data_IF_175457100288
#
_entry.id   IF_175457100288
#
_cell.length_a   1.000
_cell.length_b   1.000
_cell.length_c   1.000
_cell.angle_alpha   90.00
_cell.angle_beta   90.00
_cell.angle_gamma   90.00
#
_symmetry.space_group_name_H-M   'P 1'
#
loop_
_entity.id
_entity.type
_entity.pdbx_description
1 polymer ?
#
# COMPACT_ATOMS: atom_id res chain seq x y z
N UNK A 1 11.03 -30.83 -9.49
CA UNK A 1 10.53 -31.07 -10.12
C UNK A 1 10.47 -32.66 -10.91
N UNK A 2 9.27 -33.00 -11.10
CA UNK A 2 9.04 -33.93 -11.77
C UNK A 2 9.14 -34.73 -12.85
N UNK A 3 10.34 -35.54 -13.38
CA UNK A 3 10.25 -35.76 -15.05
C UNK A 3 8.78 -36.26 -15.04
N UNK A 4 8.09 -36.03 -16.22
CA UNK A 4 7.00 -35.91 -16.77
C UNK A 4 7.12 -37.62 -17.62
N UNK A 5 8.49 -38.12 -17.86
CA UNK A 5 8.52 -39.49 -18.40
C UNK A 5 8.68 -40.88 -17.03
N UNK A 6 9.25 -40.46 -16.44
CA UNK A 6 9.85 -41.58 -15.19
C UNK A 6 8.45 -41.34 -13.80
N UNK A 7 8.03 -40.14 -13.67
CA UNK A 7 7.29 -40.25 -12.67
C UNK A 7 8.03 -39.82 -11.28
N UNK A 8 9.99 -39.83 -11.73
CA UNK A 8 10.67 -39.69 -10.37
C UNK A 8 11.33 -37.97 -10.15
N UNK A 9 11.85 -37.54 -9.09
CA UNK A 9 12.00 -36.40 -9.05
C UNK A 9 13.46 -36.01 -9.30
N UNK A 10 13.39 -35.36 -10.45
CA UNK A 10 14.83 -34.47 -11.09
C UNK A 10 15.91 -34.07 -10.27
N UNK A 11 16.71 -34.75 -10.77
CA UNK A 11 18.46 -34.71 -9.80
C UNK A 11 17.92 -32.93 -9.68
N UNK A 12 18.47 -33.35 -8.05
CA UNK A 12 19.18 -32.01 -7.08
C UNK A 12 17.29 -31.30 -6.91
N UNK A 13 16.51 -31.33 -7.49
CA UNK A 13 15.31 -30.54 -7.65
C UNK A 13 14.26 -30.83 -6.49
N UNK A 14 14.51 -31.77 -5.16
CA UNK A 14 13.82 -31.65 -3.78
C UNK A 14 14.33 -30.77 -3.13
N UNK A 15 13.30 -29.99 -3.11
CA UNK A 15 13.44 -28.36 -1.68
C UNK A 15 12.12 -28.57 -0.76
N UNK A 16 12.46 -28.60 0.06
CA UNK A 16 11.37 -27.68 1.16
C UNK A 16 11.18 -26.18 0.95
N UNK A 17 9.78 -26.28 1.01
CA UNK A 17 9.48 -24.79 1.30
C UNK A 17 8.71 -24.45 2.65
N UNK A 18 8.81 -23.55 3.14
CA UNK A 18 8.23 -22.92 4.41
C UNK A 18 8.01 -22.15 3.74
N UNK A 19 6.73 -22.11 4.69
CA UNK A 19 5.74 -20.97 4.29
C UNK A 19 5.20 -20.41 5.24
N UNK A 20 4.56 -19.10 5.45
CA UNK A 20 3.73 -18.87 6.32
C UNK A 20 2.29 -19.08 6.04
N UNK A 21 1.98 -19.96 6.81
CA UNK A 21 0.71 -20.43 6.40
C UNK A 21 -0.71 -19.03 6.74
N UNK A 22 -1.92 -19.66 5.27
CA UNK A 22 -2.67 -18.75 5.40
C UNK A 22 -3.62 -18.55 6.65
N UNK A 23 -4.27 -17.24 6.85
CA UNK A 23 -4.67 -16.68 7.70
C UNK A 23 -3.77 -15.92 9.18
N UNK A 24 -2.22 -16.22 9.15
CA UNK A 24 -1.18 -15.28 10.03
C UNK A 24 -1.77 -13.63 9.72
N UNK A 25 -1.82 -13.27 11.08
CA UNK A 25 -1.42 -11.54 10.86
C UNK A 25 -0.43 -10.85 11.54
N UNK A 26 0.12 -9.91 10.92
CA UNK A 26 1.48 -9.07 10.72
C UNK A 26 0.56 -7.49 11.21
N UNK A 27 1.36 -7.12 12.12
CA UNK A 27 1.45 -5.82 12.18
C UNK A 27 2.42 -5.09 11.69
N UNK A 28 1.98 -3.94 10.64
CA UNK A 28 2.82 -3.18 9.41
C UNK A 28 2.77 -1.56 9.43
N UNK A 29 3.73 -1.13 9.62
CA UNK A 29 3.08 0.36 9.74
C UNK A 29 4.46 1.28 8.19
N UNK A 30 3.72 2.16 7.97
CA UNK A 30 4.92 3.02 7.11
C UNK A 30 4.90 4.42 8.41
N UNK A 31 6.38 4.78 8.64
CA UNK A 31 6.49 6.16 8.83
C UNK A 31 7.56 7.18 7.78
N UNK A 32 7.05 7.77 7.18
CA UNK A 32 7.72 8.84 6.27
C UNK A 32 7.73 10.24 7.13
N UNK A 33 8.59 10.91 6.55
CA UNK A 33 8.14 12.60 7.29
C UNK A 33 9.56 13.45 5.35
N UNK A 34 8.59 14.94 5.61
CA UNK A 34 8.54 14.97 4.62
C UNK A 34 8.65 14.80 3.14
N UNK A 35 7.57 14.43 3.03
CA UNK A 35 6.67 13.04 1.77
C UNK A 35 5.22 14.27 1.23
N UNK A 36 5.73 14.64 0.33
CA UNK A 36 4.64 14.97 -1.08
C UNK A 36 3.41 14.11 -0.77
N UNK A 37 1.92 15.00 -1.28
CA UNK A 37 1.17 14.17 -1.30
C UNK A 37 1.19 13.07 -2.09
N UNK A 38 1.60 13.14 -3.74
CA UNK A 38 1.75 12.31 -4.83
C UNK A 38 2.49 11.30 -4.60
N UNK A 39 3.69 11.61 -3.51
CA UNK A 39 4.29 10.36 -2.73
C UNK A 39 3.18 9.35 -2.10
N UNK A 40 2.58 10.28 -0.97
CA UNK A 40 1.54 9.22 -0.60
C UNK A 40 0.60 8.67 -1.16
N UNK A 41 0.49 9.36 -2.55
CA UNK A 41 -0.53 8.38 -3.60
C UNK A 41 0.10 7.00 -4.13
N UNK A 42 1.56 7.06 -4.52
CA UNK A 42 2.15 6.02 -4.88
C UNK A 42 2.16 4.90 -3.92
N UNK A 43 2.21 5.08 -3.11
CA UNK A 43 2.08 4.15 -1.47
C UNK A 43 0.96 3.84 -1.32
N UNK A 44 -0.39 4.44 -1.25
CA UNK A 44 -1.56 4.12 -1.37
C UNK A 44 -2.17 3.32 -2.55
N UNK A 45 -1.52 3.74 -4.02
CA UNK A 45 -1.56 2.94 -5.08
C UNK A 45 -0.84 1.35 -4.87
N UNK A 46 0.33 1.44 -4.38
CA UNK A 46 0.82 -0.53 -4.28
C UNK A 46 -0.33 -1.14 -2.92
N UNK A 47 -0.22 -0.19 -2.00
CA UNK A 47 -1.30 -0.52 -0.83
C UNK A 47 -2.47 -1.28 -1.23
N UNK A 48 -3.23 -0.25 -2.30
CA UNK A 48 -4.84 -1.00 -2.83
C UNK A 48 -4.38 -2.18 -3.92
N UNK A 49 -3.46 -2.16 -4.46
CA UNK A 49 -2.95 -3.50 -5.39
C UNK A 49 -2.37 -4.41 -4.72
N UNK A 50 -1.76 -4.34 -3.64
CA UNK A 50 -1.60 -5.89 -2.45
C UNK A 50 -2.61 -6.19 -2.34
N UNK A 51 -3.55 -5.02 -1.73
CA UNK A 51 -5.18 -5.71 -0.87
C UNK A 51 -6.28 -6.20 -1.95
N UNK A 52 -6.05 -5.88 -2.98
CA UNK A 52 -6.88 -5.97 -4.32
C UNK A 52 -6.00 -7.64 -5.19
N UNK A 53 -5.12 -7.92 -4.97
CA UNK A 53 -4.40 -9.18 -5.43
C UNK A 53 -3.22 -8.54 -6.50
N UNK A 54 -3.44 -7.87 -7.12
CA UNK A 54 -2.64 -7.33 -8.29
C UNK A 54 -1.14 -7.96 -8.14
N UNK A 55 -0.71 -6.90 -6.84
CA UNK A 55 0.44 -7.12 -6.17
C UNK A 55 0.96 -7.82 -4.92
N UNK A 56 1.52 -8.93 -5.81
CA UNK A 56 1.70 -10.09 -4.63
C UNK A 56 3.41 -10.25 -3.55
N UNK A 57 3.41 -10.16 -2.64
CA UNK A 57 4.58 -10.27 -1.91
C UNK A 57 5.48 -11.49 -1.73
N UNK A 58 6.54 -11.52 -1.59
CA UNK A 58 7.65 -12.26 -1.62
C UNK A 58 7.78 -13.72 -2.56
N UNK A 59 8.33 -14.77 -3.00
CA UNK A 59 8.35 -15.70 -4.29
C UNK A 59 7.61 -16.60 -4.37
N UNK A 60 7.46 -17.26 -5.36
CA UNK A 60 6.34 -18.25 -5.99
C UNK A 60 5.32 -17.73 -6.05
N UNK A 61 5.04 -16.50 -6.97
CA UNK A 61 3.88 -16.15 -7.03
C UNK A 61 3.33 -16.90 -8.16
N UNK A 62 3.85 -17.45 -9.27
CA UNK A 62 3.32 -18.28 -10.15
C UNK A 62 2.35 -19.61 -9.40
N UNK A 63 2.87 -20.01 -7.99
CA UNK A 63 2.39 -21.38 -7.66
C UNK A 63 0.93 -20.75 -6.65
N UNK A 64 0.66 -19.50 -6.69
CA UNK A 64 -0.92 -19.13 -5.68
C UNK A 64 -0.06 -18.35 -4.35
N UNK A 65 1.08 -18.35 -4.25
CA UNK A 65 1.93 -17.16 -2.97
C UNK A 65 2.08 -16.19 -2.53
N UNK A 66 1.90 -15.32 -1.48
CA UNK A 66 1.73 -14.14 -2.22
C UNK A 66 1.18 -13.35 -1.41
N UNK A 67 -0.08 -13.52 -1.79
CA UNK A 67 -1.62 -13.12 -2.01
C UNK A 67 -1.81 -12.54 -0.02
N UNK A 68 -2.00 -11.35 0.33
CA UNK A 68 -1.92 -10.68 1.91
C UNK A 68 -3.42 -9.88 1.53
N UNK A 69 -3.96 -9.33 2.04
CA UNK A 69 -4.90 -8.42 2.12
C UNK A 69 -4.77 -7.32 3.73
N UNK A 70 -4.95 -6.08 3.32
CA UNK A 70 -4.60 -5.09 4.42
C UNK A 70 -6.20 -5.25 5.29
N UNK A 71 -5.77 -5.58 6.66
CA UNK A 71 -7.15 -5.18 7.69
C UNK A 71 -6.47 -4.10 8.68
N UNK A 72 -8.06 -3.51 9.13
CA UNK A 72 -7.53 -2.45 10.02
C UNK A 72 -6.79 -0.98 9.74
N UNK A 73 -6.61 -0.68 8.44
CA UNK A 73 -5.66 0.38 7.85
C UNK A 73 -6.28 1.32 8.91
N UNK A 74 -5.11 2.20 9.14
CA UNK A 74 -5.16 3.35 9.78
C UNK A 74 -4.13 4.46 8.88
N UNK A 75 -4.66 5.82 8.67
CA UNK A 75 -3.80 7.08 8.23
C UNK A 75 -3.88 8.02 8.92
N UNK A 76 -2.50 8.18 9.37
CA UNK A 76 -2.32 9.51 10.31
C UNK A 76 -1.53 10.50 9.19
N UNK A 77 -1.50 11.97 8.94
CA UNK A 77 -1.40 12.87 8.16
C UNK A 77 -0.66 14.09 8.60
N UNK A 78 0.11 14.85 8.82
CA UNK A 78 0.35 16.18 9.24
C UNK A 78 0.76 17.34 8.13
N UNK A 79 1.28 18.67 8.51
CA UNK A 79 1.77 19.47 7.58
C UNK A 79 1.35 20.53 7.75
N UNK A 80 1.22 21.12 6.54
CA UNK A 80 1.05 22.85 6.65
C UNK A 80 -0.34 22.24 6.41
N UNK A 81 -1.74 22.62 7.39
CA UNK A 81 -3.22 22.20 6.91
C UNK A 81 -3.97 23.56 7.13
N UNK A 82 -5.08 24.00 6.43
CA UNK A 82 -5.80 24.57 5.76
C UNK A 82 -6.99 24.21 6.60
N UNK A 83 -7.66 24.27 7.25
CA UNK A 83 -9.17 23.46 7.93
C UNK A 83 -8.47 21.68 8.08
N UNK A 84 -9.06 21.41 6.73
CA UNK A 84 -9.05 19.92 6.50
C UNK A 84 -8.29 19.81 5.16
N UNK A 85 -7.47 21.00 4.61
CA UNK A 85 -6.50 20.98 3.54
C UNK A 85 -5.32 21.02 3.73
N UNK A 86 -4.76 19.66 3.20
CA UNK A 86 -3.55 19.61 3.32
C UNK A 86 -2.41 20.12 2.25
N UNK A 87 -1.97 20.91 2.33
CA UNK A 87 -1.47 21.72 1.39
C UNK A 87 -0.35 20.92 0.57
N UNK A 88 -0.10 21.40 -0.79
CA UNK A 88 1.07 20.84 -1.67
C UNK A 88 2.51 21.72 -1.06
N UNK A 89 3.85 20.90 -1.39
CA UNK A 89 4.79 21.41 -0.38
C UNK A 89 5.48 21.20 -1.31
N UNK A 90 5.74 21.15 -2.84
CA UNK A 90 6.42 21.22 -3.96
C UNK A 90 5.31 22.02 -5.12
N UNK A 91 6.41 22.11 -6.53
CA UNK A 91 5.60 22.48 -7.62
C UNK A 91 4.77 21.34 -8.77
N UNK A 92 4.93 20.06 -8.09
CA UNK A 92 4.30 19.06 -8.97
C UNK A 92 3.52 17.90 -8.17
N UNK A 93 3.06 18.74 -6.59
CA UNK A 93 2.52 18.33 -5.60
C UNK A 93 1.05 18.78 -5.78
N UNK A 94 -0.37 18.36 -5.71
CA UNK A 94 -1.05 18.92 -5.36
C UNK A 94 -1.69 19.01 -3.80
N UNK A 95 -2.52 19.91 -3.14
CA UNK A 95 -3.17 20.01 -1.81
C UNK A 95 -4.48 18.82 -1.98
N UNK A 96 -4.63 18.38 -0.48
CA UNK A 96 -5.34 16.99 -0.31
C UNK A 96 -6.66 17.46 0.01
N UNK A 97 -7.89 17.63 -0.14
CA UNK A 97 -8.96 18.14 1.08
C UNK A 97 -9.73 16.76 1.28
N UNK A 98 -9.36 16.63 2.72
CA UNK A 98 -10.10 15.79 3.74
C UNK A 98 -11.48 16.00 4.48
N UNK A 99 -12.03 16.86 4.57
CA UNK A 99 -13.53 17.30 4.86
C UNK A 99 -13.90 16.01 4.69
N UNK A 100 -14.80 15.72 5.56
CA UNK A 100 -15.97 14.86 5.73
C UNK A 100 -15.44 13.31 5.70
N UNK A 101 -13.92 12.75 5.48
CA UNK A 101 -12.81 11.80 5.55
C UNK A 101 -12.17 11.79 6.87
N UNK A 102 -11.67 13.00 6.92
CA UNK A 102 -10.58 12.48 8.22
C UNK A 102 -10.83 13.32 9.20
N UNK A 103 -10.99 12.73 10.94
CA UNK A 103 -10.88 14.13 12.16
C UNK A 103 -9.63 14.32 11.75
N UNK A 104 -9.77 15.94 12.14
CA UNK A 104 -8.38 16.84 12.58
C UNK A 104 -8.75 17.05 13.72
N UNK A 105 -7.78 16.22 14.72
CA UNK A 105 -7.34 16.49 15.98
C UNK A 105 -5.62 16.88 16.68
N UNK A 106 -5.20 17.72 17.10
CA UNK A 106 -3.77 17.89 17.68
C UNK A 106 -3.01 18.10 16.44
N UNK A 107 -3.39 18.95 15.09
CA UNK A 107 -2.54 18.55 14.05
C UNK A 107 -2.11 17.64 13.20
N UNK A 108 -3.06 16.93 13.54
CA UNK A 108 -3.49 15.60 12.71
C UNK A 108 -4.84 15.38 12.10
N UNK A 109 -4.73 15.38 10.97
CA UNK A 109 -6.09 14.31 9.85
C UNK A 109 -6.04 12.84 9.88
N UNK A 110 -6.51 12.06 10.77
CA UNK A 110 -6.71 10.62 10.83
C UNK A 110 -7.89 10.11 10.42
N UNK A 111 -7.94 9.09 9.67
CA UNK A 111 -8.88 8.07 9.47
C UNK A 111 -8.27 6.90 9.64
N UNK A 112 -9.77 5.78 9.53
CA UNK A 112 -9.70 4.38 9.78
C UNK A 112 -10.68 3.72 8.95
N UNK A 113 -10.05 2.37 8.76
CA UNK A 113 -11.00 1.62 7.69
C UNK A 113 -11.60 2.54 6.48
N UNK A 114 -12.69 2.34 6.43
CA UNK A 114 -12.94 2.89 5.01
C UNK A 114 -12.83 4.34 4.78
N UNK A 115 -12.79 5.18 5.52
CA UNK A 115 -12.72 6.20 5.55
C UNK A 115 -10.86 6.65 5.01
N UNK A 116 -10.11 5.65 6.02
CA UNK A 116 -8.90 5.65 5.32
C UNK A 116 -8.41 5.04 4.13
N UNK A 117 -9.34 4.28 3.26
CA UNK A 117 -9.28 3.85 1.94
C UNK A 117 -9.71 5.35 1.64
N UNK A 118 -10.66 5.75 1.65
CA UNK A 118 -11.26 6.88 0.58
C UNK A 118 -10.41 7.99 0.70
N UNK A 119 -9.17 7.86 2.51
CA UNK A 119 -8.49 9.29 1.99
C UNK A 119 -7.49 8.59 0.93
N UNK A 120 -7.05 7.73 1.12
CA UNK A 120 -5.61 6.74 0.54
C UNK A 120 -6.31 7.15 -0.87
N UNK A 121 -7.22 7.25 -1.52
CA UNK A 121 -7.63 6.97 -2.86
C UNK A 121 -7.13 8.71 -3.56
N UNK A 122 -7.98 9.85 -2.25
CA UNK A 122 -7.69 10.94 -2.48
C UNK A 122 -6.37 11.37 -2.96
N UNK A 123 -5.02 10.81 -2.58
CA UNK A 123 -3.89 10.66 -2.81
C UNK A 123 -3.06 10.16 -3.97
N UNK A 124 -3.95 9.01 -3.87
CA UNK A 124 -4.10 8.27 -5.79
C UNK A 124 -4.18 9.34 -6.74
N UNK A 125 -5.21 9.80 -6.51
CA UNK A 125 -6.16 10.60 -7.63
C UNK A 125 -4.66 11.67 -8.02
N UNK A 126 -3.89 12.39 -6.73
CA UNK A 126 -2.98 13.19 -6.91
C UNK A 126 -1.71 12.64 -7.51
N UNK A 127 -1.36 11.42 -7.45
CA UNK A 127 -0.41 10.52 -7.42
C UNK A 127 -0.63 10.49 -9.31
N UNK A 128 -1.77 10.13 -9.52
CA UNK A 128 -1.72 9.92 -11.58
C UNK A 128 -2.00 10.99 -12.42
N UNK A 129 -2.13 12.40 -11.73
CA UNK A 129 -2.46 14.11 -12.14
C UNK A 129 -0.74 14.35 -11.88
N UNK A 130 0.17 13.67 -11.22
CA UNK A 130 1.68 14.45 -10.81
C UNK A 130 2.53 14.38 -12.10
N UNK A 131 2.20 14.87 -13.02
CA UNK A 131 3.91 15.26 -14.07
C UNK A 131 4.89 15.44 -13.82
N UNK A 132 5.40 14.15 -13.10
CA UNK A 132 7.25 13.71 -13.12
C UNK A 132 7.68 13.84 -14.11
N UNK A 133 8.40 15.05 -14.75
CA UNK A 133 9.38 15.19 -15.91
C UNK A 133 9.99 13.93 -15.94
N UNK A 134 10.06 13.42 -16.97
CA UNK A 134 11.20 11.90 -17.28
C UNK A 134 12.43 12.57 -17.72
#
# INVERSE_FOLDING_TARGET
AIDRRTGAVYRGALYQVEFVEPGARFRFFIRATNLPNYSIGLLAKILRMINEGWVRLGGFKTRGFGKVKVENLSLKVRGEIDGYNLKAIDEFDEQVNLKNIADYSNGWLSALGGSAWNALKLFEEVWDRANLKK
#
